data_IF_640437507826
#
_entry.id   IF_640437507826
#
_cell.length_a   1.000
_cell.length_b   1.000
_cell.length_c   1.000
_cell.angle_alpha   90.00
_cell.angle_beta   90.00
_cell.angle_gamma   90.00
#
_symmetry.space_group_name_H-M   'P 1'
#
loop_
_entity.id
_entity.type
_entity.pdbx_description
1 polymer ?
#
# COMPACT_ATOMS: atom_id res chain seq x y z
N UNK A 1 16.11 7.95 -12.70
CA UNK A 1 15.76 9.21 -13.55
C UNK A 1 16.69 10.13 -12.57
N UNK A 2 17.56 10.96 -12.96
CA UNK A 2 18.19 11.92 -12.44
C UNK A 2 17.80 13.32 -12.23
N UNK A 3 18.15 14.20 -11.32
CA UNK A 3 17.85 15.60 -11.31
C UNK A 3 16.80 16.01 -10.10
N UNK A 4 15.90 16.62 -9.62
CA UNK A 4 14.94 17.34 -8.73
C UNK A 4 13.84 15.78 -8.49
N UNK A 5 13.33 15.33 -7.73
CA UNK A 5 12.28 15.28 -7.42
C UNK A 5 10.74 15.84 -7.73
N UNK A 6 10.08 15.46 -8.58
CA UNK A 6 8.55 16.10 -8.88
C UNK A 6 7.64 16.41 -7.96
N UNK A 7 7.22 17.74 -7.71
CA UNK A 7 6.76 18.65 -6.49
C UNK A 7 5.36 17.12 -6.12
N UNK A 8 4.86 16.39 -7.11
CA UNK A 8 3.80 15.62 -6.40
C UNK A 8 4.34 14.44 -5.30
N UNK A 9 5.36 14.10 -5.10
CA UNK A 9 5.93 13.46 -3.92
C UNK A 9 5.81 14.51 -2.73
N UNK A 10 5.82 15.95 -2.56
CA UNK A 10 5.56 16.52 -1.36
C UNK A 10 4.61 16.95 -1.36
N UNK A 11 3.28 17.31 -1.97
CA UNK A 11 2.23 17.32 -1.41
C UNK A 11 1.40 16.08 -1.58
N UNK A 12 1.82 14.74 -1.75
CA UNK A 12 1.19 13.66 -1.42
C UNK A 12 0.59 13.38 0.17
N UNK A 13 -0.58 13.36 0.15
CA UNK A 13 -0.70 13.53 2.51
C UNK A 13 -1.19 11.68 1.73
N UNK A 14 -0.22 11.40 3.58
CA UNK A 14 -0.52 10.24 3.97
C UNK A 14 -0.85 10.45 5.00
N UNK A 15 -1.75 9.09 5.15
CA UNK A 15 -2.78 8.85 6.63
C UNK A 15 -2.58 7.60 7.89
N UNK A 16 -2.15 7.43 8.95
CA UNK A 16 -2.51 6.34 9.81
C UNK A 16 -3.08 5.43 9.14
N UNK A 17 -2.26 4.16 9.17
CA UNK A 17 -2.84 3.24 8.30
C UNK A 17 -2.70 2.76 6.98
N UNK A 18 -1.88 3.80 6.25
CA UNK A 18 -2.09 3.83 4.87
C UNK A 18 -1.24 2.99 4.57
N UNK A 19 -1.30 2.30 3.52
CA UNK A 19 -0.50 1.50 3.28
C UNK A 19 0.63 1.72 1.98
N UNK A 20 1.71 1.90 1.85
CA UNK A 20 2.54 2.51 1.80
C UNK A 20 3.83 1.14 0.74
N UNK A 21 4.92 1.57 -0.02
CA UNK A 21 5.91 1.32 -0.75
C UNK A 21 6.96 2.24 -0.38
N UNK A 22 8.12 1.42 0.14
CA UNK A 22 9.22 1.83 0.10
C UNK A 22 10.05 1.50 -1.30
N UNK A 23 10.53 3.03 -1.30
CA UNK A 23 11.86 3.07 -2.52
C UNK A 23 12.66 4.12 -2.01
N UNK A 24 13.76 4.12 -2.16
CA UNK A 24 14.79 5.06 -1.69
C UNK A 24 14.95 5.28 -3.31
N UNK A 25 15.61 6.96 -2.80
CA UNK A 25 15.60 7.95 -4.12
C UNK A 25 16.96 8.45 -3.42
N UNK A 26 17.96 8.04 -4.63
CA UNK A 26 19.29 8.25 -4.05
C UNK A 26 19.44 9.96 -4.51
N UNK A 27 18.88 11.01 -5.05
CA UNK A 27 19.03 12.55 -4.66
C UNK A 27 18.95 12.86 -3.56
N UNK A 28 18.08 12.24 -2.52
CA UNK A 28 17.93 12.61 -1.67
C UNK A 28 18.57 11.66 -0.71
N UNK A 29 19.60 12.34 0.58
CA UNK A 29 20.67 11.60 1.12
C UNK A 29 19.55 11.51 3.12
N UNK A 30 18.85 11.99 3.38
CA UNK A 30 18.40 12.62 4.52
C UNK A 30 17.27 11.40 5.03
N UNK A 31 17.44 10.73 5.89
CA UNK A 31 16.10 9.88 6.15
C UNK A 31 15.78 8.72 5.23
N UNK A 32 17.03 8.32 4.71
CA UNK A 32 17.04 7.02 3.86
C UNK A 32 16.61 5.74 4.49
N UNK A 33 16.10 5.22 4.16
CA UNK A 33 15.73 3.39 4.44
C UNK A 33 17.02 2.76 4.36
N UNK A 34 17.35 1.90 4.97
CA UNK A 34 18.43 0.53 4.99
C UNK A 34 18.05 -0.30 4.07
N UNK A 35 19.10 -0.37 3.00
CA UNK A 35 18.68 -1.15 1.72
C UNK A 35 17.58 -2.15 1.62
N UNK A 36 17.94 -3.13 3.39
CA UNK A 36 17.09 -4.24 3.39
C UNK A 36 15.19 -3.87 3.30
N UNK A 37 15.20 -2.62 3.20
CA UNK A 37 13.33 -2.07 3.20
C UNK A 37 13.20 -1.00 2.29
N UNK A 38 14.33 -1.60 0.86
CA UNK A 38 13.55 -1.43 -0.24
C UNK A 38 13.01 -2.67 -0.95
N UNK A 39 11.95 -2.09 -1.74
CA UNK A 39 10.88 -2.99 -2.10
C UNK A 39 9.88 -3.66 -1.35
N UNK A 40 10.05 -3.29 0.51
CA UNK A 40 9.32 -3.71 1.41
C UNK A 40 7.60 -2.33 0.56
N UNK A 41 6.30 -3.49 1.14
CA UNK A 41 5.50 -2.31 1.48
C UNK A 41 5.35 -2.71 3.29
N UNK A 42 5.00 -1.50 3.58
CA UNK A 42 4.44 -1.50 5.22
C UNK A 42 3.48 -0.73 5.29
N UNK A 43 3.02 -0.74 6.52
CA UNK A 43 1.32 -0.18 7.09
C UNK A 43 2.47 1.07 7.93
N UNK A 44 1.49 2.22 7.76
CA UNK A 44 2.07 3.77 8.78
C UNK A 44 1.80 3.84 10.03
N UNK A 45 2.14 3.89 10.91
CA UNK A 45 2.62 3.89 12.30
C UNK A 45 2.36 5.22 12.88
N UNK A 46 2.97 6.34 12.60
CA UNK A 46 3.34 7.14 13.09
C UNK A 46 3.22 8.66 11.68
N UNK A 47 3.39 9.92 11.55
CA UNK A 47 3.21 10.70 10.67
C UNK A 47 4.10 12.06 11.62
N UNK A 48 4.73 12.47 10.97
CA UNK A 48 5.62 13.57 11.30
C UNK A 48 6.16 14.63 10.28
N UNK A 49 6.29 15.98 10.79
CA UNK A 49 6.84 17.10 9.69
C UNK A 49 6.92 16.90 8.53
N UNK A 50 8.28 15.88 8.70
CA UNK A 50 9.02 15.55 6.97
C UNK A 50 9.12 14.28 7.03
N UNK A 51 8.67 13.12 7.53
CA UNK A 51 8.71 11.95 7.39
C UNK A 51 7.95 11.17 8.07
N UNK A 52 7.57 9.51 7.45
CA UNK A 52 6.15 9.00 8.23
C UNK A 52 7.15 7.72 8.82
N UNK A 53 6.31 7.06 9.79
CA UNK A 53 7.20 5.52 10.64
C UNK A 53 6.27 4.87 9.75
N UNK A 54 7.04 3.86 9.24
CA UNK A 54 6.43 3.09 8.37
C UNK A 54 6.67 1.82 9.42
N UNK A 55 5.67 0.95 9.24
CA UNK A 55 5.90 -0.84 10.20
C UNK A 55 5.86 -1.86 8.92
N UNK A 56 7.05 -2.33 9.37
CA UNK A 56 7.50 -3.38 8.57
C UNK A 56 8.00 -4.46 8.87
N UNK A 57 7.39 -5.97 8.75
CA UNK A 57 7.80 -7.34 9.24
C UNK A 57 9.32 -7.66 8.50
N UNK A 58 10.39 -7.74 9.01
CA UNK A 58 11.35 -8.17 9.13
C UNK A 58 11.61 -9.67 9.30
N UNK A 59 12.36 -10.42 8.34
CA UNK A 59 12.60 -11.90 9.40
C UNK A 59 13.82 -11.69 9.60
N UNK A 60 14.02 -12.22 10.53
CA UNK A 60 15.44 -11.82 11.98
C UNK A 60 15.72 -13.52 11.99
N UNK A 61 17.00 -14.58 11.61
CA UNK A 61 16.76 -16.19 11.29
C UNK A 61 16.13 -16.49 11.60
N UNK A 62 15.44 -17.00 12.27
CA UNK A 62 14.56 -17.83 12.39
C UNK A 62 12.91 -17.54 12.60
N UNK A 63 12.79 -16.23 13.24
CA UNK A 63 11.80 -15.21 13.59
C UNK A 63 11.38 -14.30 12.69
N UNK A 64 10.11 -13.84 12.48
CA UNK A 64 9.43 -12.65 12.06
C UNK A 64 9.25 -11.56 12.93
N UNK A 65 9.90 -10.47 13.10
CA UNK A 65 10.04 -9.08 14.02
C UNK A 65 9.19 -7.83 13.22
N UNK A 66 8.32 -7.27 13.77
CA UNK A 66 8.08 -5.92 13.70
C UNK A 66 8.58 -4.87 13.43
N UNK A 67 9.28 -4.31 12.29
CA UNK A 67 10.67 -3.00 12.56
C UNK A 67 9.30 -2.02 12.26
N UNK A 68 10.10 -0.96 12.84
CA UNK A 68 9.29 0.27 13.10
C UNK A 68 10.27 1.42 12.34
N UNK A 69 9.96 2.60 11.38
CA UNK A 69 11.34 2.82 11.04
C UNK A 69 11.11 4.13 10.45
N UNK A 70 11.78 5.37 10.49
CA UNK A 70 11.44 6.69 10.16
C UNK A 70 12.10 6.48 8.33
N UNK A 71 11.04 7.19 7.91
CA UNK A 71 11.16 7.19 6.41
C UNK A 71 10.73 8.46 6.31
N UNK A 72 11.61 9.34 5.01
CA UNK A 72 11.30 10.61 4.75
C UNK A 72 10.16 10.01 2.94
N UNK A 73 9.55 11.19 2.86
CA UNK A 73 8.01 11.17 2.04
C UNK A 73 8.95 11.07 0.67
N UNK A 74 9.59 11.47 0.69
CA UNK A 74 10.53 11.37 -1.15
C UNK A 74 10.96 10.05 -1.32
N UNK A 75 11.10 9.07 -0.04
CA UNK A 75 11.29 7.54 -0.32
C UNK A 75 10.16 6.96 -0.03
N UNK A 76 9.26 7.28 0.15
CA UNK A 76 7.98 6.31 0.11
C UNK A 76 6.92 6.30 -1.19
N UNK A 77 5.81 5.75 -1.45
CA UNK A 77 5.16 5.61 -2.44
C UNK A 77 3.70 5.23 -1.93
N UNK A 78 2.48 5.65 -2.41
CA UNK A 78 1.17 4.97 -1.90
C UNK A 78 1.48 3.59 -2.82
N UNK A 79 0.46 2.18 -1.89
CA UNK A 79 0.84 1.23 -2.73
C UNK A 79 -0.64 1.16 -2.94
N UNK A 80 -0.66 0.50 -4.77
CA UNK A 80 -1.66 0.50 -5.44
C UNK A 80 -2.75 -0.80 -5.40
N UNK A 81 -1.82 -2.02 -4.64
CA UNK A 81 -2.77 -3.11 -4.12
C UNK A 81 -3.56 -2.89 -3.20
N UNK A 82 -3.53 -1.78 -2.59
CA UNK A 82 -4.74 -1.66 -1.64
C UNK A 82 -5.82 -0.76 -2.23
N UNK A 83 -6.03 0.23 -3.33
CA UNK A 83 -6.99 0.99 -4.62
C UNK A 83 -7.67 -0.59 -4.83
N UNK A 84 -7.04 -1.05 -5.47
CA UNK A 84 -7.59 -2.55 -6.39
C UNK A 84 -8.67 -3.32 -5.50
N UNK A 85 -8.24 -3.27 -4.17
CA UNK A 85 -8.65 -3.84 -2.92
C UNK A 85 -10.32 -2.89 -2.74
N UNK A 86 -9.76 -2.08 -2.52
CA UNK A 86 -11.36 -1.06 -1.87
C UNK A 86 -11.85 -0.50 -3.36
N UNK A 87 -11.33 -0.46 -4.52
CA UNK A 87 -12.68 -0.38 -5.70
C UNK A 87 -13.30 -1.71 -5.34
N UNK A 88 -12.77 -2.83 -5.70
CA UNK A 88 -13.96 -3.82 -5.65
C UNK A 88 -14.64 -3.86 -4.40
N UNK A 89 -14.27 -3.76 -2.96
CA UNK A 89 -15.43 -3.71 -1.97
C UNK A 89 -16.21 -2.75 -2.10
N UNK A 90 -15.86 -1.58 -3.05
CA UNK A 90 -17.38 -1.04 -3.13
C UNK A 90 -18.19 -1.37 -4.71
N UNK A 91 -17.79 -1.82 -5.24
CA UNK A 91 -18.47 -2.91 -6.40
C UNK A 91 -19.18 -3.81 -5.73
N UNK A 92 -18.69 -4.38 -4.99
CA UNK A 92 -19.49 -5.72 -4.04
C UNK A 92 -20.11 -5.56 -3.12
N UNK A 93 -20.30 -4.10 -2.35
CA UNK A 93 -21.40 -3.36 -1.58
C UNK A 93 -22.90 -3.25 -3.00
N UNK A 94 -22.21 -2.85 -3.83
CA UNK A 94 -23.42 -2.04 -4.77
C UNK A 94 -24.11 -3.46 -5.64
N UNK A 95 -23.52 -4.17 -5.53
CA UNK A 95 -24.04 -5.32 -6.08
C UNK A 95 -24.65 -6.07 -4.84
N UNK A 96 -24.80 -6.34 -3.97
CA UNK A 96 -25.41 -6.98 -2.72
C UNK A 96 -26.44 -6.25 -2.50
N UNK A 97 -26.35 -4.86 -2.67
CA UNK A 97 -27.72 -3.56 -2.67
C UNK A 97 -28.44 -3.76 -4.06
N UNK A 98 -28.16 -4.30 -5.39
CA UNK A 98 -29.39 -3.87 -5.78
C UNK A 98 -29.66 -5.52 -6.06
N UNK A 99 -28.75 -6.85 -5.95
CA UNK A 99 -29.10 -8.29 -5.44
C UNK A 99 -30.37 -7.81 -4.19
N UNK A 100 -30.25 -7.33 -3.36
CA UNK A 100 -31.34 -7.74 -2.28
C UNK A 100 -32.83 -6.77 -3.06
N UNK A 101 -31.93 -5.55 -3.79
CA UNK A 101 -33.59 -5.14 -4.40
C UNK A 101 -34.23 -6.03 -5.11
N UNK A 102 -33.71 -6.71 -5.39
CA UNK A 102 -33.98 -7.73 -6.49
C UNK A 102 -34.40 -8.74 -6.46
N UNK A 103 -34.53 -9.35 -5.15
CA UNK A 103 -34.89 -10.57 -4.00
C UNK A 103 -33.87 -11.77 -5.19
N UNK A 104 -32.94 -11.43 -5.51
CA UNK A 104 -31.58 -12.48 -6.16
C UNK A 104 -30.68 -12.35 -5.08
N UNK A 105 -30.11 -13.87 -4.87
CA UNK A 105 -28.54 -14.33 -4.42
C UNK A 105 -27.65 -13.47 -4.62
N UNK A 106 -26.85 -12.88 -4.12
CA UNK A 106 -25.53 -12.15 -4.55
C UNK A 106 -24.24 -12.99 -4.45
N UNK A 107 -23.77 -13.48 -5.58
CA UNK A 107 -22.48 -13.81 -5.36
C UNK A 107 -21.40 -12.77 -5.83
N UNK A 108 -21.19 -12.55 -4.99
CA UNK A 108 -20.11 -11.90 -4.46
C UNK A 108 -18.31 -12.03 -4.57
N UNK A 109 -18.12 -13.67 -4.33
CA UNK A 109 -16.51 -14.11 -4.36
C UNK A 109 -16.15 -13.82 -5.67
N UNK A 110 -14.61 -13.95 -6.18
CA UNK A 110 -14.09 -14.06 -7.12
C UNK A 110 -14.00 -15.92 -7.26
N UNK A 111 -14.04 -16.03 -8.37
CA UNK A 111 -13.53 -17.19 -9.03
C UNK A 111 -13.02 -17.58 -9.90
N UNK A 112 -11.86 -18.66 -9.85
CA UNK A 112 -10.97 -19.11 -10.66
C UNK A 112 -11.16 -19.14 -12.34
N UNK A 113 -10.19 -18.81 -13.05
CA UNK A 113 -10.56 -19.03 -14.98
C UNK A 113 -11.32 -20.38 -15.15
N UNK A 114 -12.15 -20.77 -15.13
CA UNK A 114 -13.31 -22.15 -15.19
C UNK A 114 -12.79 -22.52 -16.90
N UNK A 115 -12.93 -24.16 -17.11
CA UNK A 115 -12.92 -24.60 -18.20
C UNK A 115 -13.44 -23.73 -19.24
N UNK A 116 -12.74 -24.09 -20.68
CA UNK A 116 -13.33 -23.49 -21.87
C UNK A 116 -14.42 -24.58 -22.04
N UNK A 117 -15.52 -23.89 -22.54
CA UNK A 117 -16.85 -24.80 -23.00
C UNK A 117 -16.35 -25.20 -24.05
N UNK A 118 -16.49 -26.31 -24.10
CA UNK A 118 -16.81 -27.35 -25.03
C UNK A 118 -17.30 -26.89 -26.70
#
# INVERSE_FOLDING_TARGET
KKGPIGLSKYLAVYKLGDYVDIKANGSIHKGMPHKFYHGKTGRIWNVTRRAVGVEVNKRVRNRIIRKRIHVRIEHISKSRCREDFLTRVKENERKKKEAKEAGVPARTKRLPAQPRKG
#
